data_IF_014707386531
#
_entry.id   IF_014707386531
#
_cell.length_a   1.000
_cell.length_b   1.000
_cell.length_c   1.000
_cell.angle_alpha   90.00
_cell.angle_beta   90.00
_cell.angle_gamma   90.00
#
_symmetry.space_group_name_H-M   'P 1'
#
loop_
_entity.id
_entity.type
_entity.pdbx_description
1 polymer ?
#
# COMPACT_ATOMS: atom_id res chain seq x y z
N UNK A 1 0.94 9.81 18.24
CA UNK A 1 2.04 10.09 17.10
C UNK A 1 2.48 8.80 16.87
N UNK A 2 1.54 8.99 15.56
CA UNK A 2 0.89 7.30 14.95
C UNK A 2 2.47 7.67 13.99
N UNK A 3 3.72 7.27 14.22
CA UNK A 3 4.89 6.74 13.75
C UNK A 3 5.01 5.81 13.46
N UNK A 4 5.35 5.40 11.28
CA UNK A 4 6.18 4.36 11.04
C UNK A 4 5.86 3.25 11.16
N UNK A 5 4.90 2.49 12.04
CA UNK A 5 4.81 1.48 12.58
C UNK A 5 4.22 0.68 11.11
N UNK A 6 3.37 1.16 10.21
CA UNK A 6 2.49 0.46 9.31
C UNK A 6 3.90 -0.07 8.32
N UNK A 7 4.90 0.45 8.11
CA UNK A 7 6.03 0.17 7.09
C UNK A 7 6.82 -1.13 7.46
N UNK A 8 6.87 -1.07 9.02
CA UNK A 8 7.22 -2.73 9.54
C UNK A 8 6.57 -3.85 9.28
N UNK A 9 5.31 -3.47 9.20
CA UNK A 9 4.50 -4.89 8.81
C UNK A 9 4.23 -4.81 7.28
N UNK A 10 4.72 -4.37 6.17
CA UNK A 10 4.62 -4.31 4.92
C UNK A 10 5.08 -5.55 4.84
N UNK A 11 4.33 -6.32 3.28
CA UNK A 11 4.94 -7.37 2.77
C UNK A 11 6.47 -7.51 2.24
N UNK A 12 6.75 -6.15 1.46
CA UNK A 12 7.74 -5.91 0.49
C UNK A 12 9.03 -5.40 1.33
N UNK A 13 9.27 -5.08 2.13
CA UNK A 13 10.14 -5.18 3.38
C UNK A 13 11.16 -5.96 3.19
N UNK A 14 11.14 -7.11 2.91
CA UNK A 14 11.79 -7.78 2.97
C UNK A 14 12.59 -8.52 1.68
N UNK A 15 12.00 -7.79 0.40
CA UNK A 15 12.55 -8.01 -0.65
C UNK A 15 13.46 -7.33 -1.43
N UNK A 16 13.99 -7.67 -2.31
CA UNK A 16 15.06 -7.49 -3.26
C UNK A 16 14.85 -6.22 -3.94
N UNK A 17 15.69 -4.93 -3.91
CA UNK A 17 15.71 -3.82 -4.56
C UNK A 17 15.32 -4.07 -5.70
N UNK A 18 16.25 -4.59 -6.74
CA UNK A 18 16.43 -5.18 -8.07
C UNK A 18 14.63 -5.23 -8.53
N UNK A 19 14.14 -5.96 -7.98
CA UNK A 19 12.86 -6.83 -7.97
C UNK A 19 11.68 -5.40 -8.02
N UNK A 20 12.10 -4.65 -7.25
CA UNK A 20 11.16 -3.41 -6.42
C UNK A 20 11.06 -2.10 -7.73
N UNK A 21 12.41 -2.01 -8.29
CA UNK A 21 12.26 -1.01 -9.06
C UNK A 21 11.99 -1.04 -10.60
N UNK A 22 11.22 -1.20 -11.04
CA UNK A 22 10.62 -1.78 -12.29
C UNK A 22 10.08 -0.73 -13.21
N UNK A 23 10.19 -0.25 -14.46
CA UNK A 23 9.43 0.51 -15.30
C UNK A 23 8.27 -0.28 -16.64
N UNK A 24 7.45 0.53 -16.59
CA UNK A 24 6.70 -0.15 -18.01
C UNK A 24 5.77 -1.27 -17.61
N UNK A 25 5.87 -2.29 -18.46
CA UNK A 25 4.80 -3.25 -17.84
C UNK A 25 5.16 -4.38 -17.04
N UNK A 26 6.03 -3.72 -16.26
CA UNK A 26 6.53 -5.51 -15.03
C UNK A 26 5.74 -4.30 -13.70
N UNK A 27 5.69 -2.59 -13.97
CA UNK A 27 4.99 -2.45 -12.64
C UNK A 27 3.25 -3.03 -12.66
N UNK A 28 3.03 -4.03 -13.70
CA UNK A 28 1.67 -4.53 -13.80
C UNK A 28 1.80 -5.65 -12.46
N UNK A 29 3.00 -6.46 -12.93
CA UNK A 29 3.41 -7.57 -12.07
C UNK A 29 3.45 -7.36 -10.44
N UNK A 30 4.33 -6.55 -10.40
CA UNK A 30 4.92 -5.56 -9.15
C UNK A 30 3.25 -4.89 -8.42
N UNK A 31 2.69 -5.11 -8.90
CA UNK A 31 0.72 -4.40 -8.44
C UNK A 31 0.65 -5.64 -7.98
N UNK A 32 0.31 -6.78 -8.37
CA UNK A 32 0.33 -7.80 -7.75
C UNK A 32 0.61 -8.42 -6.53
N UNK A 33 1.69 -7.92 -6.15
CA UNK A 33 2.42 -8.48 -4.64
C UNK A 33 1.65 -7.53 -3.60
N UNK A 34 0.69 -6.28 -3.92
CA UNK A 34 0.49 -5.59 -2.93
C UNK A 34 -0.70 -5.84 -2.45
N UNK A 35 -1.42 -6.73 -3.58
CA UNK A 35 -2.69 -7.15 -2.78
C UNK A 35 -2.86 -7.69 -1.60
N UNK A 36 -2.13 -9.46 -1.14
CA UNK A 36 -2.57 -9.33 0.07
C UNK A 36 -1.46 -8.58 1.26
N UNK A 37 -0.83 -7.41 0.88
CA UNK A 37 -0.27 -6.89 2.30
C UNK A 37 -1.06 -6.36 3.06
N UNK A 38 -1.29 -6.32 3.99
CA UNK A 38 -2.33 -6.07 5.24
C UNK A 38 -2.03 -4.51 5.51
N UNK A 39 -1.06 -3.77 5.11
CA UNK A 39 -0.63 -2.18 5.20
C UNK A 39 -1.31 -1.19 3.77
N UNK A 40 -2.06 -1.78 2.17
CA UNK A 40 -2.54 -1.25 1.57
C UNK A 40 -2.71 0.17 1.87
N UNK A 41 -3.76 0.29 2.44
CA UNK A 41 -4.26 1.83 2.43
C UNK A 41 -3.72 2.40 3.51
N UNK A 42 -2.86 2.62 4.37
CA UNK A 42 -1.60 2.99 5.17
C UNK A 42 -0.51 3.25 4.14
N UNK A 43 -0.33 2.29 3.20
CA UNK A 43 0.92 2.54 1.94
C UNK A 43 0.23 3.22 0.96
N UNK A 44 -0.88 3.68 0.47
CA UNK A 44 -1.32 4.32 -0.70
C UNK A 44 -1.98 5.46 -0.17
N UNK A 45 -2.74 6.04 1.05
CA UNK A 45 -2.35 7.13 1.82
C UNK A 45 -1.63 7.83 2.27
N UNK A 46 -0.49 7.70 2.51
CA UNK A 46 0.81 7.94 2.55
C UNK A 46 1.69 8.38 1.03
N UNK A 47 0.90 7.51 -0.35
CA UNK A 47 1.49 7.81 -1.37
C UNK A 47 0.76 9.07 -1.83
N UNK A 48 -0.71 9.32 -1.93
CA UNK A 48 -1.58 10.12 -2.14
C UNK A 48 -1.13 11.38 -1.84
N UNK A 49 -1.06 11.64 -0.23
CA UNK A 49 -0.94 12.31 0.66
C UNK A 49 0.61 13.15 0.20
N UNK A 50 1.53 12.31 0.47
CA UNK A 50 2.87 12.92 -0.05
C UNK A 50 3.16 13.03 -1.50
N UNK A 51 2.21 13.16 -2.50
CA UNK A 51 2.47 13.03 -3.82
C UNK A 51 3.56 12.24 -4.41
N UNK A 52 3.96 10.82 -3.99
CA UNK A 52 4.82 9.94 -3.96
C UNK A 52 4.97 10.01 -5.61
N UNK A 53 6.00 10.75 -6.36
CA UNK A 53 6.43 10.58 -7.96
C UNK A 53 6.38 8.95 -8.53
N UNK A 54 6.80 8.13 -7.88
CA UNK A 54 7.19 6.92 -8.22
C UNK A 54 7.28 5.66 -7.46
N UNK A 55 7.06 4.58 -8.38
CA UNK A 55 7.11 3.15 -7.84
C UNK A 55 5.76 2.83 -7.44
N UNK A 56 5.33 1.68 -7.33
CA UNK A 56 3.71 1.09 -6.93
C UNK A 56 3.60 0.76 -5.57
N UNK A 57 2.58 2.17 -4.54
CA UNK A 57 1.69 2.10 -3.56
C UNK A 57 0.81 1.37 -3.49
N UNK A 58 0.69 0.76 -2.51
CA UNK A 58 -0.87 0.39 -1.72
C UNK A 58 -1.83 -0.41 -2.72
N UNK A 59 -0.89 -0.73 -4.26
CA UNK A 59 -1.21 -1.89 -5.36
C UNK A 59 -1.56 -0.73 -6.19
N UNK A 60 -1.26 0.28 -6.38
CA UNK A 60 -1.56 1.49 -7.62
C UNK A 60 0.17 2.01 -8.04
N UNK A 61 0.16 1.72 -9.43
CA UNK A 61 1.35 2.67 -10.54
C UNK A 61 0.87 4.33 -10.04
N UNK A 62 1.77 4.51 -10.21
CA UNK A 62 2.33 6.42 -10.34
C UNK A 62 0.99 7.26 -11.54
N UNK A 63 0.84 6.05 -12.82
CA UNK A 63 -0.05 6.56 -13.44
C UNK A 63 -1.24 6.82 -12.79
N UNK A 64 -1.97 5.68 -12.54
CA UNK A 64 -3.15 5.51 -11.73
C UNK A 64 -3.80 6.07 -10.50
N UNK A 65 -2.24 6.71 -9.49
CA UNK A 65 -2.38 7.46 -8.49
C UNK A 65 -2.60 8.86 -9.20
N UNK A 66 -1.77 9.33 -10.51
CA UNK A 66 -1.84 10.72 -10.99
C UNK A 66 -3.42 10.80 -11.62
N UNK A 67 -3.58 9.68 -12.20
CA UNK A 67 -5.15 10.03 -12.39
C UNK A 67 -6.06 10.20 -11.57
N UNK A 68 -6.12 9.82 -10.41
CA UNK A 68 -6.85 9.49 -8.64
C UNK A 68 -6.56 10.91 -8.40
N UNK A 69 -5.65 11.60 -7.78
CA UNK A 69 -5.25 12.66 -7.52
C UNK A 69 -6.06 14.10 -8.60
N UNK A 70 -6.12 13.84 -9.87
CA UNK A 70 -6.81 14.74 -10.75
C UNK A 70 -8.41 14.21 -10.77
N UNK A 71 -8.96 13.51 -10.33
CA UNK A 71 -10.57 13.02 -10.60
C UNK A 71 -10.86 13.58 -9.37
N UNK A 72 -10.18 14.01 -7.91
CA UNK A 72 -10.33 14.01 -6.65
C UNK A 72 -9.32 15.14 -6.56
N UNK A 73 -9.72 16.38 -7.10
CA UNK A 73 -8.87 17.68 -6.01
C UNK A 73 -9.50 18.06 -4.89
N UNK A 74 -10.84 17.74 -4.32
CA UNK A 74 -11.64 18.06 -3.78
C UNK A 74 -10.99 17.12 -1.91
N UNK A 75 -10.13 16.37 -2.18
CA UNK A 75 -9.73 15.76 -1.06
C UNK A 75 -8.51 16.16 -0.17
N UNK A 76 -8.81 16.69 0.53
CA UNK A 76 -7.62 17.10 1.30
C UNK A 76 -6.44 16.14 2.37
N UNK A 77 -7.14 15.43 2.38
CA UNK A 77 -6.41 14.00 3.48
C UNK A 77 -6.93 12.83 2.96
N UNK A 78 -6.06 11.73 2.00
CA UNK A 78 -6.41 11.19 1.75
C UNK A 78 -6.12 9.94 3.00
N UNK A 79 -5.59 10.28 4.07
CA UNK A 79 -5.38 9.50 5.07
C UNK A 79 -6.77 8.87 5.64
N UNK A 80 -7.43 10.33 5.75
CA UNK A 80 -8.95 10.50 6.83
C UNK A 80 -9.95 9.49 5.86
N UNK A 81 -10.34 10.25 4.40
CA UNK A 81 -10.89 9.56 3.45
C UNK A 81 -10.47 7.73 3.14
N UNK A 82 -9.80 7.14 3.13
CA UNK A 82 -8.75 5.59 3.06
C UNK A 82 -9.65 5.01 4.29
N UNK A 83 -9.30 5.74 5.68
CA UNK A 83 -9.85 4.66 6.72
C UNK A 83 -10.88 5.08 7.05
N UNK A 84 -11.67 5.94 6.97
CA UNK A 84 -12.58 6.20 7.02
C UNK A 84 -13.95 4.94 6.23
N UNK A 85 -13.18 5.13 4.90
CA UNK A 85 -13.84 3.81 4.36
C UNK A 85 -13.95 2.82 4.68
N UNK A 86 -12.12 2.08 5.01
CA UNK A 86 -12.03 0.76 5.38
C UNK A 86 -12.64 0.44 6.40
N UNK A 87 -12.85 1.34 7.71
CA UNK A 87 -13.09 1.27 8.46
C UNK A 87 -15.32 1.12 8.67
N UNK A 88 -15.52 1.77 7.85
CA UNK A 88 -16.85 1.59 7.31
C UNK A 88 -17.19 0.01 6.74
N UNK A 89 -16.27 -0.20 5.69
CA UNK A 89 -16.26 -1.53 5.33
C UNK A 89 -15.90 -2.88 6.60
N UNK A 90 -15.39 -2.78 7.01
CA UNK A 90 -15.21 -3.33 7.79
C UNK A 90 -16.53 -3.67 9.27
N UNK A 91 -17.26 -2.47 9.75
CA UNK A 91 -18.66 -2.23 10.37
C UNK A 91 -19.65 -2.61 9.66
N UNK A 92 -20.07 -2.60 8.63
CA UNK A 92 -20.78 -2.92 7.43
C UNK A 92 -20.77 -4.25 7.25
N UNK A 93 -19.45 -5.02 6.38
CA UNK A 93 -19.33 -6.65 6.64
C UNK A 93 -19.27 -6.99 7.89
N UNK A 94 -18.92 -6.68 9.15
CA UNK A 94 -18.88 -7.47 10.53
C UNK A 94 -17.86 -8.01 10.31
N UNK A 95 -16.48 -7.96 9.78
CA UNK A 95 -15.70 -8.84 9.71
C UNK A 95 -14.56 -8.04 10.70
N UNK A 96 -13.91 -8.43 11.80
CA UNK A 96 -13.00 -8.09 12.11
C UNK A 96 -11.72 -7.30 11.59
N UNK A 97 -11.76 -6.05 12.13
CA UNK A 97 -10.35 -5.53 11.33
C UNK A 97 -9.42 -5.88 11.89
N UNK A 98 -8.06 -6.08 10.72
CA UNK A 98 -6.96 -6.58 10.96
C UNK A 98 -5.96 -6.07 11.86
N UNK A 99 -5.55 -6.47 12.72
CA UNK A 99 -4.59 -5.88 13.68
C UNK A 99 -3.06 -5.76 12.73
N UNK A 100 -2.33 -4.65 12.54
CA UNK A 100 -1.75 -4.81 11.58
C UNK A 100 -0.28 -4.67 12.91
N UNK A 101 0.39 -6.09 12.90
CA UNK A 101 1.60 -6.67 13.78
C UNK A 101 3.01 -6.42 12.76
N UNK A 102 4.02 -5.86 13.51
CA UNK A 102 5.21 -6.37 12.86
C UNK A 102 5.74 -7.82 11.85
N UNK A 103 5.92 -7.90 10.84
CA UNK A 103 6.56 -9.40 10.31
C UNK A 103 7.69 -9.37 11.22
N UNK A 104 7.27 -10.56 11.59
CA UNK A 104 8.40 -11.67 12.02
C UNK A 104 8.66 -12.75 11.16
N UNK A 105 10.23 -12.67 11.59
CA UNK A 105 11.36 -13.59 10.06
C UNK A 105 10.26 -15.40 10.18
N UNK A 106 9.47 -15.24 10.11
CA UNK A 106 8.61 -17.22 10.41
C UNK A 106 7.71 -17.03 9.66
N UNK A 107 7.37 -16.10 8.30
CA UNK A 107 6.54 -16.00 7.61
C UNK A 107 6.58 -17.12 6.44
N UNK A 108 6.60 -18.32 5.83
CA UNK A 108 6.60 -19.05 4.47
C UNK A 108 6.92 -18.41 3.36
N UNK A 109 8.11 -18.38 2.79
CA UNK A 109 8.94 -17.90 2.04
C UNK A 109 8.42 -18.30 0.82
N UNK A 110 7.22 -17.88 0.19
CA UNK A 110 6.75 -18.17 -1.02
C UNK A 110 7.08 -17.25 -1.52
N UNK A 111 7.81 -17.59 -3.17
CA UNK A 111 8.36 -16.51 -4.07
C UNK A 111 7.14 -15.55 -4.23
N UNK A 112 7.42 -14.37 -4.27
CA UNK A 112 6.24 -13.36 -3.48
C UNK A 112 6.60 -12.29 -4.71
N UNK A 113 5.85 -11.69 -5.45
CA UNK A 113 6.44 -10.78 -6.68
C UNK A 113 5.97 -9.37 -6.34
N UNK A 114 6.64 -8.58 -5.97
CA UNK A 114 7.23 -7.14 -5.39
C UNK A 114 6.54 -5.74 -5.61
N UNK A 115 6.17 -5.24 -4.31
CA UNK A 115 6.25 -3.85 -4.44
C UNK A 115 6.25 -3.17 -2.80
N UNK A 116 6.43 -2.20 -2.30
CA UNK A 116 6.44 -1.24 -1.20
C UNK A 116 8.02 -0.99 -0.64
N UNK A 117 8.81 -0.39 -0.81
CA UNK A 117 9.07 1.41 -0.95
C UNK A 117 9.88 1.30 0.60
N UNK A 118 10.95 2.25 -0.17
CA UNK A 118 11.58 3.26 0.93
C UNK A 118 10.62 3.87 1.65
#
# INVERSE_FOLDING_TARGET
MVGAHWRSAARCRTAHAEELFVTGAAQREARQFCRPCPVRTECLAHALDHRVEFGVWGGMTERERRALLRARPDVESWTDLLFSARDRHYAETGEERPVIRPRSDRWPRRPVPTTCGR
#
